data_IF_852512488224
#
_entry.id   IF_852512488224
#
_cell.length_a   1.000
_cell.length_b   1.000
_cell.length_c   1.000
_cell.angle_alpha   90.00
_cell.angle_beta   90.00
_cell.angle_gamma   90.00
#
_symmetry.space_group_name_H-M   'P 1'
#
loop_
_entity.id
_entity.type
_entity.pdbx_description
1 polymer ?
#
# COMPACT_ATOMS: atom_id res chain seq x y z
N UNK A 1 1.81 1.18 16.86
CA UNK A 1 0.54 2.42 15.87
C UNK A 1 0.66 3.65 15.98
N UNK A 2 2.00 4.31 16.45
CA UNK A 2 2.61 5.65 16.36
C UNK A 2 3.36 5.89 14.53
N UNK A 3 3.70 4.79 14.34
CA UNK A 3 4.80 5.51 13.10
C UNK A 3 4.03 5.73 12.09
N UNK A 4 2.65 5.32 11.50
CA UNK A 4 2.31 5.73 10.08
C UNK A 4 1.91 7.16 9.65
N UNK A 5 1.84 8.10 11.10
CA UNK A 5 1.63 9.19 11.71
C UNK A 5 2.89 10.31 11.42
N UNK A 6 4.06 9.83 12.19
CA UNK A 6 5.44 10.67 12.25
C UNK A 6 5.87 10.20 11.00
N UNK A 7 6.39 9.41 10.65
CA UNK A 7 7.31 9.39 9.44
C UNK A 7 6.97 9.89 7.77
N UNK A 8 5.72 9.98 8.08
CA UNK A 8 4.84 10.53 6.60
C UNK A 8 4.01 12.00 6.92
N UNK A 9 4.52 12.40 8.13
CA UNK A 9 3.81 13.99 8.27
C UNK A 9 5.02 15.06 8.22
N UNK A 10 6.15 14.52 9.20
CA UNK A 10 7.27 15.80 9.30
C UNK A 10 8.15 15.90 8.39
N UNK A 11 7.53 15.53 7.32
CA UNK A 11 8.36 16.34 5.67
C UNK A 11 7.34 16.20 4.50
N UNK A 12 6.18 16.86 4.67
CA UNK A 12 5.47 17.54 3.74
C UNK A 12 5.69 18.91 3.97
N UNK A 13 4.79 19.08 2.45
CA UNK A 13 4.59 20.50 2.19
C UNK A 13 3.33 21.53 2.98
N UNK A 14 3.15 20.78 4.09
CA UNK A 14 2.22 21.48 5.28
C UNK A 14 2.96 21.61 6.07
N UNK A 15 4.42 21.29 6.49
CA UNK A 15 4.96 21.64 7.57
C UNK A 15 6.13 22.37 7.18
N UNK A 16 6.72 22.40 6.02
CA UNK A 16 7.64 23.06 5.68
C UNK A 16 7.57 23.67 3.92
N UNK A 17 8.31 24.80 3.74
CA UNK A 17 8.25 26.25 2.68
C UNK A 17 8.48 24.95 1.63
N UNK A 18 7.93 25.35 0.03
CA UNK A 18 8.18 24.61 -0.86
C UNK A 18 10.23 24.45 -1.42
N UNK A 19 10.66 25.54 -1.32
CA UNK A 19 12.20 25.69 -1.47
C UNK A 19 12.67 24.16 -0.52
N UNK A 20 12.31 24.25 0.94
CA UNK A 20 12.83 23.60 1.41
C UNK A 20 12.55 21.99 1.23
N UNK A 21 11.43 21.69 0.48
CA UNK A 21 11.01 20.43 0.05
C UNK A 21 11.69 20.62 -1.05
N UNK A 22 12.09 21.19 -2.16
CA UNK A 22 12.60 21.25 -3.50
C UNK A 22 14.14 20.78 -3.22
N UNK A 23 15.09 21.40 -2.13
CA UNK A 23 16.14 21.01 -1.67
C UNK A 23 16.50 19.86 -1.19
N UNK A 24 15.01 19.38 -0.78
CA UNK A 24 15.34 17.52 -0.14
C UNK A 24 14.55 16.62 -1.18
N UNK A 25 13.94 17.34 -2.26
CA UNK A 25 13.70 16.05 -3.39
C UNK A 25 14.92 16.13 -4.14
N UNK A 26 16.03 17.19 -4.40
CA UNK A 26 17.08 17.31 -5.16
C UNK A 26 18.05 15.95 -3.98
N UNK A 27 18.31 16.85 -2.70
CA UNK A 27 19.10 15.36 -2.09
C UNK A 27 18.59 13.89 -2.51
N UNK A 28 17.07 13.78 -1.93
CA UNK A 28 16.80 12.24 -2.68
C UNK A 28 16.77 11.69 -3.55
N UNK A 29 16.97 12.86 -5.11
CA UNK A 29 17.09 11.82 -6.14
C UNK A 29 17.97 11.35 -6.56
N UNK A 30 19.19 11.16 -5.26
CA UNK A 30 20.52 10.01 -5.55
C UNK A 30 20.09 8.77 -5.29
N UNK A 31 18.59 8.27 -5.04
CA UNK A 31 18.70 7.18 -4.81
C UNK A 31 17.97 5.98 -5.93
N UNK A 32 18.30 6.74 -6.74
CA UNK A 32 17.63 6.62 -8.62
C UNK A 32 17.25 4.45 -8.47
N UNK A 33 18.63 4.43 -8.02
CA UNK A 33 19.00 3.03 -8.30
C UNK A 33 17.51 1.98 -7.63
N UNK A 34 17.35 2.11 -6.77
CA UNK A 34 16.68 1.72 -5.84
C UNK A 34 15.08 2.11 -6.51
N UNK A 35 14.80 3.24 -6.40
CA UNK A 35 13.64 3.64 -7.32
C UNK A 35 13.57 3.06 -8.70
N UNK A 36 14.43 2.81 -9.51
CA UNK A 36 14.20 1.73 -10.89
C UNK A 36 14.65 0.07 -10.46
N UNK A 37 14.85 0.40 -9.47
CA UNK A 37 14.61 -1.42 -9.02
C UNK A 37 12.67 -1.75 -8.50
N UNK A 38 12.56 -0.99 -7.82
CA UNK A 38 10.82 -0.72 -7.67
C UNK A 38 10.15 -0.45 -8.95
N UNK A 39 10.56 0.25 -9.88
CA UNK A 39 10.04 0.43 -11.15
C UNK A 39 9.30 -0.76 -12.00
N UNK A 40 10.82 -1.65 -11.99
CA UNK A 40 11.11 -2.77 -12.67
C UNK A 40 9.59 -4.08 -11.69
N UNK A 41 10.24 -4.03 -10.73
CA UNK A 41 9.51 -5.56 -9.89
C UNK A 41 8.48 -4.42 -9.79
N UNK A 42 7.90 -3.79 -8.89
CA UNK A 42 6.58 -3.93 -8.71
C UNK A 42 5.59 -3.47 -9.85
N UNK A 43 5.87 -2.51 -10.51
CA UNK A 43 5.06 -1.84 -11.57
C UNK A 43 5.30 -2.52 -13.24
N UNK A 44 6.25 -3.19 -13.75
CA UNK A 44 6.46 -3.56 -14.72
C UNK A 44 6.28 -4.92 -14.79
N UNK A 45 7.07 -5.81 -14.11
CA UNK A 45 7.32 -7.31 -14.15
C UNK A 45 6.04 -8.00 -13.99
N UNK A 46 5.39 -8.32 -13.15
CA UNK A 46 4.35 -9.14 -12.71
C UNK A 46 3.08 -8.54 -14.70
N UNK A 47 3.06 -8.44 -15.19
CA UNK A 47 2.68 -7.64 -15.99
C UNK A 47 2.77 -7.80 -17.54
N UNK A 48 4.10 -8.51 -17.81
CA UNK A 48 4.85 -8.98 -19.06
C UNK A 48 5.28 -10.20 -18.98
N UNK A 49 5.64 -11.07 -19.50
CA UNK A 49 6.43 -12.41 -19.75
C UNK A 49 8.38 -11.70 -19.47
N UNK A 50 8.66 -11.97 -17.88
CA UNK A 50 9.78 -11.74 -17.58
C UNK A 50 10.54 -12.72 -16.98
N UNK A 51 12.12 -12.94 -17.32
CA UNK A 51 12.65 -13.98 -16.67
C UNK A 51 12.88 -14.40 -15.17
N UNK A 52 12.51 -13.30 -14.49
CA UNK A 52 12.88 -12.81 -12.50
C UNK A 52 11.31 -13.62 -12.21
N UNK A 53 10.10 -13.49 -12.88
CA UNK A 53 8.80 -13.61 -12.73
C UNK A 53 8.96 -14.85 -11.96
N UNK A 54 7.93 -15.63 -10.82
CA UNK A 54 7.81 -17.12 -10.80
C UNK A 54 6.67 -16.90 -10.02
N UNK A 55 5.86 -17.94 -9.62
CA UNK A 55 4.57 -18.35 -8.74
C UNK A 55 4.35 -20.02 -8.63
N UNK A 56 3.63 -20.56 -8.24
CA UNK A 56 3.55 -21.39 -7.94
C UNK A 56 2.80 -22.33 -8.89
N UNK A 57 3.88 -22.97 -9.59
CA UNK A 57 3.83 -23.90 -10.92
C UNK A 57 3.19 -25.13 -10.85
N UNK A 58 2.48 -25.57 -11.29
CA UNK A 58 1.34 -25.46 -12.11
C UNK A 58 0.09 -24.80 -12.02
N UNK A 59 0.18 -24.06 -10.85
CA UNK A 59 -1.20 -23.99 -10.16
C UNK A 59 -1.83 -22.65 -10.54
N UNK A 60 -0.96 -21.91 -10.70
CA UNK A 60 -0.78 -20.72 -11.18
C UNK A 60 -0.58 -19.82 -12.55
N UNK A 61 -0.13 -21.01 -13.06
CA UNK A 61 0.60 -20.77 -14.72
C UNK A 61 -0.94 -19.50 -15.46
N UNK A 62 -1.59 -20.27 -15.21
CA UNK A 62 -3.25 -19.77 -15.69
C UNK A 62 -3.68 -18.13 -15.16
N UNK A 63 -3.21 -17.68 -13.83
CA UNK A 63 -3.48 -16.59 -12.96
C UNK A 63 -2.82 -15.68 -13.20
N UNK A 64 -1.07 -16.15 -13.71
CA UNK A 64 -0.07 -15.42 -13.86
C UNK A 64 -0.27 -14.69 -15.53
N UNK A 65 -0.81 -15.77 -16.39
CA UNK A 65 -0.94 -15.40 -17.38
C UNK A 65 -2.48 -14.12 -17.61
N UNK A 66 -3.29 -14.20 -16.75
CA UNK A 66 -4.30 -13.45 -16.54
C UNK A 66 -3.75 -12.44 -16.49
N UNK A 67 -3.16 -11.86 -15.27
CA UNK A 67 -2.36 -10.83 -14.99
C UNK A 67 -1.73 -9.98 -15.81
N UNK A 68 -0.88 -10.80 -16.81
CA UNK A 68 -0.51 -10.31 -18.19
C UNK A 68 -1.15 -9.68 -19.66
N UNK A 69 -2.40 -10.80 -19.02
CA UNK A 69 -3.17 -10.22 -20.26
C UNK A 69 -4.20 -9.44 -20.04
N UNK A 70 -4.67 -9.05 -18.83
CA UNK A 70 -5.60 -7.58 -18.29
C UNK A 70 -5.39 -6.35 -19.23
N UNK A 71 -5.90 -6.13 -19.85
CA UNK A 71 -5.65 -4.79 -20.25
C UNK A 71 -5.80 -3.55 -19.00
N UNK A 72 -6.97 -3.83 -18.76
CA UNK A 72 -7.34 -3.30 -17.45
C UNK A 72 -6.48 -2.79 -15.92
N UNK A 73 -6.14 -4.39 -15.84
CA UNK A 73 -4.83 -3.94 -14.59
C UNK A 73 -3.61 -3.05 -15.26
N UNK A 74 -3.16 -3.40 -16.60
CA UNK A 74 -2.12 -2.55 -17.42
C UNK A 74 -2.31 -1.15 -17.54
N UNK A 75 -3.58 -0.18 -17.43
CA UNK A 75 -4.02 1.03 -17.67
C UNK A 75 -3.68 1.17 -16.29
N UNK A 76 -4.25 0.92 -15.36
CA UNK A 76 -4.38 0.97 -13.69
C UNK A 76 -2.65 1.24 -12.90
N UNK A 77 -1.63 0.08 -13.37
CA UNK A 77 -0.63 0.01 -12.89
C UNK A 77 0.09 1.05 -13.75
N UNK A 78 -0.14 1.55 -14.78
CA UNK A 78 0.76 2.51 -15.78
C UNK A 78 0.71 3.56 -14.90
N UNK A 79 -0.40 4.13 -14.33
CA UNK A 79 -0.88 5.69 -13.87
C UNK A 79 -0.50 5.29 -12.52
N UNK A 80 0.06 4.19 -11.51
CA UNK A 80 0.03 4.49 -10.59
C UNK A 80 1.94 4.34 -10.54
N UNK A 81 2.66 4.05 -11.75
CA UNK A 81 3.88 3.58 -12.26
C UNK A 81 4.45 5.17 -12.61
N UNK A 82 3.52 5.81 -13.33
CA UNK A 82 3.76 7.60 -13.46
C UNK A 82 4.07 8.40 -12.40
N UNK A 83 2.60 8.15 -11.07
CA UNK A 83 2.54 8.79 -9.73
C UNK A 83 3.76 8.29 -9.06
N UNK A 84 4.54 7.25 -9.16
CA UNK A 84 5.77 6.97 -8.26
C UNK A 84 6.64 7.54 -8.84
N UNK A 85 7.15 7.34 -10.12
CA UNK A 85 8.27 8.26 -10.79
C UNK A 85 8.07 9.61 -10.87
N UNK A 86 6.75 10.15 -10.53
CA UNK A 86 6.77 11.58 -10.88
C UNK A 86 6.49 12.83 -9.76
N UNK A 87 5.24 12.14 -8.84
CA UNK A 87 4.85 12.73 -7.91
C UNK A 87 5.91 13.06 -6.52
N UNK A 88 6.43 13.63 -6.70
CA UNK A 88 7.05 13.98 -4.86
C UNK A 88 5.93 15.00 -4.35
N UNK A 89 5.30 13.55 -3.16
CA UNK A 89 4.61 14.02 -2.65
C UNK A 89 4.93 14.35 -1.36
N UNK A 90 6.09 13.52 -0.23
CA UNK A 90 6.50 13.08 0.76
C UNK A 90 7.59 12.55 0.89
N UNK A 91 8.58 12.70 1.10
CA UNK A 91 9.63 11.34 2.03
C UNK A 91 9.10 9.79 2.31
N UNK A 92 8.62 8.76 1.36
CA UNK A 92 8.20 8.26 2.23
C UNK A 92 9.48 6.79 2.01
N UNK A 93 9.16 5.85 2.66
CA UNK A 93 10.11 4.43 3.16
C UNK A 93 10.06 3.53 2.25
N UNK A 94 9.64 3.41 1.16
CA UNK A 94 9.77 3.03 -0.19
C UNK A 94 10.23 1.80 0.21
N UNK A 95 9.64 0.85 1.13
CA UNK A 95 9.28 -0.47 1.33
C UNK A 95 8.81 -0.95 2.61
N UNK A 96 7.83 -0.02 2.96
CA UNK A 96 7.22 -0.43 4.28
C UNK A 96 5.90 -1.49 3.86
N UNK A 97 6.55 -2.89 3.95
CA UNK A 97 5.76 -3.93 4.46
C UNK A 97 5.92 -4.84 5.36
N UNK A 98 5.52 -5.82 5.78
CA UNK A 98 5.44 -6.18 7.42
C UNK A 98 6.70 -6.87 7.87
N UNK A 99 7.53 -6.96 7.02
CA UNK A 99 8.96 -7.20 7.26
C UNK A 99 9.84 -6.52 7.61
N UNK A 100 9.61 -4.75 7.15
CA UNK A 100 10.31 -4.04 7.69
C UNK A 100 9.45 -3.42 9.19
N UNK A 101 8.50 -3.74 9.80
CA UNK A 101 8.48 -3.63 10.93
C UNK A 101 8.87 -4.54 12.16
N UNK A 102 9.20 -4.31 13.07
CA UNK A 102 9.63 -5.33 14.43
C UNK A 102 8.75 -5.04 15.44
N UNK A 103 8.51 -6.21 16.01
CA UNK A 103 7.21 -5.72 17.10
C UNK A 103 7.54 -6.47 18.39
N UNK A 104 7.11 -5.84 19.40
CA UNK A 104 6.94 -6.82 20.61
C UNK A 104 5.07 -6.26 20.91
N UNK A 105 4.64 -6.77 22.22
CA UNK A 105 3.12 -6.44 22.83
C UNK A 105 2.87 -4.94 22.86
N UNK A 106 3.98 -4.25 23.03
CA UNK A 106 4.01 -3.12 23.65
C UNK A 106 4.93 -1.83 22.70
N UNK A 107 5.85 -2.37 21.44
CA UNK A 107 6.58 -1.75 20.70
C UNK A 107 6.51 -1.99 19.62
N UNK A 108 6.43 -0.71 18.41
CA UNK A 108 6.85 -1.05 17.00
C UNK A 108 7.49 -0.25 16.84
N UNK A 109 8.75 -0.97 15.99
CA UNK A 109 9.70 0.36 15.41
C UNK A 109 9.62 -0.34 13.96
N UNK A 110 9.89 0.99 12.87
CA UNK A 110 10.22 1.09 11.14
C UNK A 110 11.49 0.62 11.37
N UNK A 111 12.19 -0.09 10.41
CA UNK A 111 13.19 -0.21 10.36
C UNK A 111 13.44 -0.35 8.52
N UNK A 112 14.70 -0.17 8.48
CA UNK A 112 15.03 -0.26 6.71
C UNK A 112 14.39 0.96 5.95
N UNK A 113 14.41 2.08 5.66
CA UNK A 113 14.35 3.02 5.11
C UNK A 113 14.88 3.48 3.90
N UNK A 114 15.59 1.84 3.31
CA UNK A 114 16.57 2.08 2.37
C UNK A 114 16.39 2.94 0.98
N UNK A 115 15.09 2.46 0.88
CA UNK A 115 14.13 2.93 -0.34
C UNK A 115 13.71 4.50 -0.49
N UNK A 116 13.87 4.87 0.55
CA UNK A 116 13.64 6.12 0.86
C UNK A 116 13.67 7.38 -0.09
N UNK A 117 12.73 7.89 -0.68
CA UNK A 117 12.71 9.17 -1.76
C UNK A 117 11.54 9.81 -1.58
N UNK A 118 11.35 11.16 -2.34
CA UNK A 118 10.46 11.83 -2.50
C UNK A 118 8.99 11.28 -3.26
N UNK A 119 7.87 10.37 -2.66
CA UNK A 119 7.21 9.82 -3.47
C UNK A 119 5.55 9.99 -3.04
N UNK A 120 4.76 8.98 -3.84
CA UNK A 120 3.52 9.31 -3.33
C UNK A 120 3.25 8.61 -2.06
N UNK A 121 2.39 9.00 -1.52
CA UNK A 121 2.32 8.64 0.55
C UNK A 121 1.63 7.38 0.29
N UNK A 122 0.55 6.98 -0.36
CA UNK A 122 -0.07 5.99 -0.84
C UNK A 122 0.51 5.01 -1.25
N UNK A 123 1.79 4.77 -1.25
CA UNK A 123 2.75 3.74 -1.62
C UNK A 123 2.88 3.35 -0.60
N UNK A 124 3.73 3.79 0.74
CA UNK A 124 3.70 3.21 1.74
C UNK A 124 2.56 2.75 2.69
N UNK A 125 1.38 3.91 2.40
CA UNK A 125 0.55 3.28 3.16
C UNK A 125 -0.16 1.93 3.03
N UNK A 126 -0.11 2.12 1.29
CA UNK A 126 -0.63 0.90 0.40
C UNK A 126 0.30 -0.29 0.70
N UNK A 127 1.37 -0.09 1.11
CA UNK A 127 2.39 -1.32 0.55
C UNK A 127 1.78 -2.00 2.25
N UNK A 128 1.88 -1.50 3.77
CA UNK A 128 1.47 -1.49 4.70
C UNK A 128 0.33 -2.34 4.99
N UNK A 129 -0.72 -1.54 4.35
CA UNK A 129 -2.27 -2.55 4.52
C UNK A 129 -2.04 -3.62 3.19
N UNK A 130 -1.57 -3.35 2.16
CA UNK A 130 -1.49 -4.81 1.09
C UNK A 130 -0.79 -5.91 2.08
N UNK A 131 0.51 -5.52 2.68
CA UNK A 131 1.08 -7.05 3.09
C UNK A 131 -0.49 -7.71 4.50
N UNK A 132 -0.74 -6.44 5.15
CA UNK A 132 -1.84 -7.31 5.89
C UNK A 132 -2.76 -7.78 5.48
N UNK A 133 -3.46 -7.32 4.12
CA UNK A 133 -4.56 -8.20 3.18
C UNK A 133 -3.81 -9.85 2.79
N UNK A 134 -2.45 -9.71 2.51
CA UNK A 134 -1.83 -10.84 2.00
C UNK A 134 -1.47 -11.48 3.43
N UNK A 135 -1.34 -11.35 4.85
CA UNK A 135 -1.10 -12.05 5.42
C UNK A 135 -2.83 -13.16 6.07
N UNK A 136 -3.70 -11.61 5.68
CA UNK A 136 -5.32 -12.11 5.89
C UNK A 136 -5.72 -13.85 4.98
N UNK A 137 -5.35 -13.47 3.86
CA UNK A 137 -5.62 -14.75 2.71
C UNK A 137 -3.97 -15.65 3.08
N UNK A 138 -3.44 -15.69 3.43
CA UNK A 138 -2.34 -16.92 3.94
C UNK A 138 -2.61 -17.52 5.10
N UNK A 139 -3.94 -17.03 5.92
CA UNK A 139 -4.32 -17.96 7.26
C UNK A 139 -4.60 -19.12 6.73
N UNK A 140 -5.72 -19.37 5.73
CA UNK A 140 -5.90 -20.63 5.84
C UNK A 140 -5.16 -21.68 5.75
N UNK A 141 -3.83 -21.23 4.93
CA UNK A 141 -2.80 -22.06 4.23
C UNK A 141 -2.18 -22.84 5.84
N UNK A 142 -2.39 -21.64 6.72
CA UNK A 142 -1.47 -21.80 8.07
C UNK A 142 -2.71 -22.16 9.27
N UNK A 143 -3.63 -22.77 8.97
CA UNK A 143 -4.65 -23.36 9.81
C UNK A 143 -4.42 -24.78 9.95
N UNK A 144 -4.40 -25.27 11.60
CA UNK A 144 -4.56 -26.71 11.83
C UNK A 144 -5.36 -27.27 12.80
N UNK A 145 -5.32 -28.46 12.84
CA UNK A 145 -6.47 -29.18 14.20
C UNK A 145 -6.79 -28.27 15.46
N UNK A 146 -5.14 -27.63 16.23
CA UNK A 146 -4.87 -27.03 16.82
C UNK A 146 -5.77 -25.44 16.83
N UNK A 147 -5.81 -24.98 15.94
CA UNK A 147 -5.85 -23.21 15.56
C UNK A 147 -6.34 -23.26 14.06
N UNK A 148 -7.83 -23.06 13.75
CA UNK A 148 -8.16 -22.84 12.52
C UNK A 148 -7.93 -21.08 12.05
N UNK A 149 -7.46 -20.46 12.80
CA UNK A 149 -6.98 -18.99 12.38
C UNK A 149 -8.31 -17.78 12.25
N UNK A 150 -8.87 -18.88 12.64
CA UNK A 150 -10.90 -17.77 11.89
C UNK A 150 -10.92 -16.47 12.99
N UNK A 151 -10.83 -16.63 14.63
CA UNK A 151 -10.27 -15.18 15.22
C UNK A 151 -9.15 -14.41 14.79
N UNK A 152 -8.35 -15.40 14.31
CA UNK A 152 -6.72 -14.46 13.94
C UNK A 152 -7.48 -13.57 12.38
N UNK A 153 -7.90 -13.93 12.00
CA UNK A 153 -8.45 -13.25 10.63
C UNK A 153 -9.39 -11.93 10.82
N UNK A 154 -10.16 -12.07 11.75
CA UNK A 154 -11.05 -11.33 12.32
C UNK A 154 -9.65 -10.17 12.78
N UNK A 155 -9.08 -10.41 13.76
CA UNK A 155 -7.44 -9.58 14.06
C UNK A 155 -7.42 -8.53 12.99
N UNK A 156 -6.96 -9.93 12.27
CA UNK A 156 -5.74 -8.42 10.86
C UNK A 156 -6.67 -7.78 10.49
N UNK A 157 -8.58 -8.52 9.78
CA UNK A 157 -9.37 -7.46 9.39
C UNK A 157 -9.71 -6.31 10.22
N UNK A 158 -9.77 -6.03 11.33
CA UNK A 158 -9.56 -4.75 12.57
C UNK A 158 -8.75 -4.10 12.16
N UNK A 159 -7.55 -4.72 12.41
CA UNK A 159 -6.17 -4.25 12.23
C UNK A 159 -6.16 -3.35 11.06
N UNK A 160 -6.30 -3.38 10.09
CA UNK A 160 -6.44 -2.93 8.79
C UNK A 160 -7.87 -1.62 8.77
N UNK A 161 -8.92 -2.02 9.14
CA UNK A 161 -9.61 -0.94 9.29
C UNK A 161 -9.08 -0.11 10.38
N UNK A 162 -8.67 -0.02 11.56
CA UNK A 162 -8.29 0.77 12.48
C UNK A 162 -7.03 1.82 12.35
N UNK A 163 -6.00 1.03 11.28
CA UNK A 163 -4.87 1.38 10.66
C UNK A 163 -5.50 2.84 10.08
N UNK A 164 -6.18 2.32 9.21
CA UNK A 164 -6.79 3.80 7.94
C UNK A 164 -7.54 4.50 8.74
N UNK A 165 -8.48 4.16 9.54
CA UNK A 165 -9.15 5.15 10.56
C UNK A 165 -8.84 6.08 11.69
N UNK A 166 -7.63 5.42 12.16
CA UNK A 166 -6.81 6.18 13.56
C UNK A 166 -5.87 7.04 12.15
N UNK A 167 -5.62 6.51 10.97
CA UNK A 167 -4.25 7.84 10.13
C UNK A 167 -5.42 8.66 9.74
N UNK A 168 -6.02 8.44 9.30
CA UNK A 168 -7.01 9.59 8.73
C UNK A 168 -7.50 10.08 9.36
N UNK A 169 -7.77 9.93 10.95
CA UNK A 169 -8.40 11.13 12.22
C UNK A 169 -6.81 11.71 12.02
N UNK A 170 -5.54 10.97 12.82
CA UNK A 170 -4.78 12.30 13.10
C UNK A 170 -3.40 12.61 11.71
N UNK A 171 -3.63 12.10 10.62
CA UNK A 171 -3.54 13.14 9.65
C UNK A 171 -3.78 14.29 9.77
N UNK A 172 -5.40 14.37 9.48
CA UNK A 172 -6.33 15.62 9.59
C UNK A 172 -6.36 16.35 10.77
N UNK A 173 -5.97 15.57 12.13
CA UNK A 173 -5.28 16.45 13.49
C UNK A 173 -4.11 17.49 13.34
N UNK A 174 -3.16 16.42 12.53
CA UNK A 174 -1.69 17.40 12.21
C UNK A 174 -2.06 18.45 10.87
N UNK A 175 -3.04 18.25 10.17
CA UNK A 175 -3.29 19.17 9.12
C UNK A 175 -3.74 20.43 9.62
N UNK A 176 -4.73 20.42 11.02
CA UNK A 176 -5.26 21.88 11.80
C UNK A 176 -4.62 21.92 12.47
N UNK A 177 -3.80 21.26 13.17
CA UNK A 177 -2.50 21.62 14.03
C UNK A 177 -1.25 22.74 13.06
N UNK A 178 -1.08 22.19 11.99
CA UNK A 178 0.16 23.33 11.61
C UNK A 178 -0.52 24.05 10.18
N UNK A 179 -1.92 24.37 10.09
CA UNK A 179 -3.08 24.94 9.26
C UNK A 179 -2.41 26.20 8.94
N UNK A 180 -1.75 26.65 9.82
CA UNK A 180 -1.11 28.59 9.94
C UNK A 180 0.43 28.18 10.24
N UNK A 181 0.90 27.26 9.87
CA UNK A 181 2.46 26.90 9.53
C UNK A 181 3.17 27.20 8.30
N UNK A 182 4.35 27.20 8.24
CA UNK A 182 5.24 27.47 7.09
C UNK A 182 4.69 26.84 5.81
N UNK A 183 3.73 25.61 5.62
CA UNK A 183 3.43 24.90 4.53
C UNK A 183 2.75 26.11 3.47
N UNK A 184 2.98 25.78 2.02
CA UNK A 184 2.47 26.44 1.17
C UNK A 184 1.47 25.80 0.44
N UNK A 185 1.02 24.60 0.77
CA UNK A 185 0.05 24.21 -0.37
C UNK A 185 -1.29 24.24 -0.33
N UNK A 186 -1.60 24.85 1.07
CA UNK A 186 -2.90 25.20 1.64
C UNK A 186 -3.08 26.37 2.32
N UNK A 187 -2.63 27.23 1.60
CA UNK A 187 -2.78 29.26 2.57
C UNK A 187 -3.85 29.49 2.78
N UNK A 188 -3.57 29.84 4.27
CA UNK A 188 -4.88 30.52 5.26
C UNK A 188 -5.65 31.37 4.97
N UNK A 189 -5.17 32.28 3.48
CA UNK A 189 -5.54 33.31 3.40
C UNK A 189 -6.25 32.97 2.05
N UNK A 190 -5.99 31.64 1.38
CA UNK A 190 -7.49 31.03 0.32
C UNK A 190 -8.27 30.49 0.92
N UNK A 191 -7.83 29.37 1.88
CA UNK A 191 -8.78 28.38 2.51
C UNK A 191 -9.02 28.80 4.14
N UNK A 192 -10.10 30.06 3.81
CA UNK A 192 -9.62 31.20 4.75
C UNK A 192 -11.02 30.40 5.78
N UNK A 193 -11.80 29.93 5.56
CA UNK A 193 -13.43 29.52 5.83
C UNK A 193 -13.40 27.48 6.26
N UNK A 194 -14.30 27.34 7.03
CA UNK A 194 -14.40 26.08 7.39
C UNK A 194 -14.64 25.13 6.35
N UNK A 195 -16.00 25.68 5.73
CA UNK A 195 -16.50 24.37 4.64
C UNK A 195 -15.50 24.49 3.63
N UNK A 196 -14.89 25.70 2.85
CA UNK A 196 -13.74 25.21 1.89
C UNK A 196 -13.01 24.28 3.03
N UNK A 197 -12.20 24.58 3.92
CA UNK A 197 -11.17 23.81 4.61
C UNK A 197 -11.77 21.97 4.30
N UNK A 198 -13.00 21.93 4.96
CA UNK A 198 -13.64 20.24 5.35
C UNK A 198 -13.16 19.72 3.39
N UNK A 199 -13.52 20.89 2.42
CA UNK A 199 -13.86 20.65 0.94
C UNK A 199 -12.57 19.84 0.59
N UNK A 200 -11.92 20.33 0.92
CA UNK A 200 -10.34 20.26 0.37
C UNK A 200 -9.28 19.17 1.08
N UNK A 201 -9.90 19.11 2.34
CA UNK A 201 -9.84 17.63 2.98
C UNK A 201 -10.08 16.41 2.97
N UNK A 202 -11.59 16.85 2.39
CA UNK A 202 -12.46 15.68 2.02
C UNK A 202 -11.98 14.96 0.83
N UNK A 203 -11.36 15.64 -0.34
CA UNK A 203 -11.15 15.88 -1.56
C UNK A 203 -9.47 15.02 -1.21
N UNK A 204 -8.98 15.68 -0.90
CA UNK A 204 -7.20 15.31 -0.45
C UNK A 204 -7.41 13.66 -0.02
N UNK A 205 -8.11 12.89 1.41
CA UNK A 205 -8.41 12.12 1.96
C UNK A 205 -8.76 11.16 1.03
N UNK A 206 -9.77 11.10 0.32
CA UNK A 206 -10.21 10.53 -0.83
C UNK A 206 -9.18 10.19 -1.99
N UNK A 207 -8.67 10.91 -2.57
CA UNK A 207 -7.58 10.39 -3.51
C UNK A 207 -6.25 10.24 -3.09
N UNK A 208 -5.88 10.17 -1.45
CA UNK A 208 -4.74 9.23 -0.43
C UNK A 208 -5.56 7.80 -0.25
N UNK A 209 -6.60 7.82 -0.21
CA UNK A 209 -7.00 6.69 -0.19
C UNK A 209 -7.11 5.52 -1.44
N UNK A 210 -7.89 6.23 -2.36
CA UNK A 210 -7.53 5.52 -3.79
C UNK A 210 -6.21 5.19 -4.20
N UNK A 211 -5.17 6.15 -4.16
CA UNK A 211 -3.80 5.98 -4.43
C UNK A 211 -3.34 4.56 -3.14
N UNK A 212 -3.89 4.43 -2.09
CA UNK A 212 -3.17 3.69 -1.04
C UNK A 212 -3.99 2.46 -1.14
N UNK A 213 -5.14 2.36 -1.97
CA UNK A 213 -5.77 1.02 -2.26
C UNK A 213 -4.63 0.67 -3.99
N UNK A 214 -4.53 1.54 -4.74
CA UNK A 214 -3.89 0.85 -6.03
C UNK A 214 -2.52 0.46 -5.47
N UNK A 215 -1.50 1.36 -4.99
CA UNK A 215 -0.55 0.84 -4.43
C UNK A 215 0.12 -0.80 -3.90
N UNK A 216 -1.37 -0.73 -2.82
CA UNK A 216 -1.46 -1.71 -2.26
C UNK A 216 -1.78 -3.21 -2.84
N UNK A 217 -2.49 -2.74 -3.94
CA UNK A 217 -3.56 -4.05 -4.82
C UNK A 217 -1.86 -4.37 -5.94
N UNK A 218 -0.88 -3.37 -6.36
CA UNK A 218 -0.24 -3.64 -7.08
C UNK A 218 1.21 -4.32 -6.08
N UNK A 219 1.28 -4.01 -5.06
CA UNK A 219 2.18 -5.05 -4.00
C UNK A 219 1.67 -6.38 -3.55
N UNK A 220 0.75 -6.42 -4.10
CA UNK A 220 -0.03 -7.50 -3.31
C UNK A 220 0.66 -8.68 -4.82
N UNK A 221 -0.11 -8.33 -6.25
CA UNK A 221 0.04 -8.88 -7.36
C UNK A 221 1.54 -9.37 -7.30
N UNK A 222 2.55 -8.26 -7.33
CA UNK A 222 4.10 -8.43 -7.06
C UNK A 222 4.67 -9.42 -6.38
N UNK A 223 3.76 -9.60 -5.37
CA UNK A 223 4.36 -10.76 -4.38
C UNK A 223 4.04 -12.14 -4.62
N UNK A 224 3.15 -12.47 -5.59
CA UNK A 224 2.37 -13.76 -5.81
C UNK A 224 2.94 -13.97 -7.48
N UNK A 225 3.43 -12.93 -8.36
CA UNK A 225 4.02 -13.07 -9.82
C UNK A 225 5.09 -13.03 -10.14
N UNK A 226 5.70 -12.17 -8.84
CA UNK A 226 6.67 -11.57 -9.52
C UNK A 226 7.86 -12.24 -8.88
N UNK A 227 9.10 -11.48 -8.79
CA UNK A 227 10.61 -12.16 -8.08
C UNK A 227 10.28 -12.37 -6.62
N UNK A 228 10.00 -11.25 -6.23
CA UNK A 228 10.54 -11.28 -4.48
C UNK A 228 8.73 -11.63 -3.51
N UNK A 229 9.13 -12.45 -3.30
CA UNK A 229 7.55 -13.44 -2.94
C UNK A 229 7.80 -13.20 -1.10
N UNK A 230 6.32 -13.50 -0.93
CA UNK A 230 6.84 -13.19 1.13
C UNK A 230 6.40 -14.48 1.82
N UNK A 231 6.87 -14.63 2.82
CA UNK A 231 7.13 -15.51 4.16
C UNK A 231 5.71 -16.47 4.15
N UNK A 232 4.41 -15.35 4.36
CA UNK A 232 2.96 -15.92 4.62
C UNK A 232 2.44 -16.69 3.89
N UNK A 233 2.81 -17.11 2.43
CA UNK A 233 2.62 -17.94 1.74
C UNK A 233 3.84 -19.16 1.68
N UNK A 234 5.07 -18.40 1.19
CA UNK A 234 6.24 -19.07 1.35
C UNK A 234 6.43 -20.54 2.42
N UNK A 235 6.43 -20.41 3.65
CA UNK A 235 6.23 -21.40 4.24
C UNK A 235 4.99 -22.39 4.31
N UNK A 236 4.14 -21.82 3.78
CA UNK A 236 3.17 -23.20 3.25
C UNK A 236 3.32 -24.06 2.79
N UNK A 237 3.55 -25.11 3.53
CA UNK A 237 4.55 -26.57 2.55
C UNK A 237 3.28 -27.54 2.14
N UNK A 238 2.36 -27.36 2.07
CA UNK A 238 1.06 -27.64 0.76
C UNK A 238 1.07 -27.45 -0.01
N UNK A 239 1.52 -27.50 -1.64
CA UNK A 239 1.58 -26.37 -2.97
C UNK A 239 0.35 -26.31 -3.23
N UNK A 240 -0.63 -27.15 -3.10
CA UNK A 240 -1.67 -26.74 -3.76
C UNK A 240 -2.80 -25.80 -2.69
N UNK A 241 -2.36 -26.09 -1.14
CA UNK A 241 -2.92 -24.83 -0.36
C UNK A 241 -2.40 -23.66 -0.65
N UNK A 242 -1.09 -23.51 -0.64
CA UNK A 242 -0.40 -22.31 -1.29
C UNK A 242 -1.08 -21.72 -2.29
N UNK A 243 -1.26 -22.28 -3.45
CA UNK A 243 -1.73 -22.20 -4.81
C UNK A 243 -3.05 -21.28 -4.53
N UNK A 244 -3.99 -21.98 -3.46
CA UNK A 244 -5.32 -21.32 -3.71
C UNK A 244 -5.51 -20.35 -2.45
N UNK A 245 -4.37 -20.16 -1.71
CA UNK A 245 -4.55 -18.88 -0.74
C UNK A 245 -4.11 -17.80 -1.42
N UNK A 246 -3.07 -18.20 -2.78
CA UNK A 246 -2.42 -17.32 -3.46
C UNK A 246 -3.40 -16.61 -4.37
N UNK A 247 -3.94 -17.32 -4.91
CA UNK A 247 -5.30 -17.31 -5.96
C UNK A 247 -5.98 -16.38 -5.23
N UNK A 248 -6.91 -16.51 -4.25
CA UNK A 248 -7.47 -15.51 -3.52
C UNK A 248 -7.06 -13.79 -3.46
N UNK A 249 -5.90 -14.08 -3.05
CA UNK A 249 -5.42 -12.85 -2.70
C UNK A 249 -4.99 -12.28 -4.33
N UNK A 250 -4.32 -13.04 -5.08
CA UNK A 250 -4.23 -12.04 -6.01
C UNK A 250 -5.71 -11.48 -6.75
N UNK A 251 -7.33 -12.45 -6.83
CA UNK A 251 -8.10 -11.88 -7.39
C UNK A 251 -8.61 -10.64 -6.54
N UNK A 252 -8.29 -10.53 -5.14
CA UNK A 252 -8.92 -9.66 -4.39
C UNK A 252 -8.06 -8.44 -4.95
N UNK A 253 -6.11 -8.38 -5.03
CA UNK A 253 -5.78 -7.20 -5.62
C UNK A 253 -5.86 -6.63 -7.14
N UNK A 254 -6.48 -8.00 -7.87
CA UNK A 254 -7.14 -7.59 -9.09
C UNK A 254 -8.31 -6.54 -9.09
N UNK A 255 -9.62 -6.66 -8.21
CA UNK A 255 -10.48 -6.20 -7.89
C UNK A 255 -10.41 -5.07 -7.33
N UNK A 256 -9.24 -4.68 -6.51
CA UNK A 256 -9.13 -3.99 -5.39
C UNK A 256 -8.21 -3.05 -6.65
N UNK A 257 -7.72 -3.12 -7.23
CA UNK A 257 -6.53 -2.02 -8.59
C UNK A 257 -7.81 -1.59 -9.18
N UNK A 258 -8.84 -2.01 -10.06
CA UNK A 258 -9.35 -1.52 -10.82
C UNK A 258 -10.69 -0.97 -10.33
N UNK A 259 -11.49 -1.29 -8.97
CA UNK A 259 -12.20 -0.84 -8.72
C UNK A 259 -11.80 0.69 -7.69
N UNK A 260 -10.99 0.50 -7.12
CA UNK A 260 -10.23 1.28 -6.04
C UNK A 260 -11.20 2.73 -5.83
N UNK A 261 -11.65 3.24 -7.01
CA UNK A 261 -12.40 5.01 -7.04
C UNK A 261 -13.51 4.74 -6.94
N UNK A 262 -14.07 3.37 -6.94
CA UNK A 262 -15.36 2.92 -6.72
C UNK A 262 -15.85 2.80 -4.95
N UNK A 263 -14.53 2.34 -4.10
CA UNK A 263 -14.68 2.00 -2.65
C UNK A 263 -14.97 3.22 -2.00
N UNK A 264 -15.50 3.53 -1.18
CA UNK A 264 -15.55 5.00 -0.43
C UNK A 264 -15.04 4.92 1.03
N UNK A 265 -14.63 3.53 1.82
CA UNK A 265 -14.07 3.91 2.96
C UNK A 265 -13.63 1.72 3.00
N UNK A 266 -12.62 2.01 4.20
CA UNK A 266 -11.81 0.82 4.57
C UNK A 266 -12.94 -0.56 5.05
N UNK A 267 -14.04 -0.33 4.77
CA UNK A 267 -14.78 -1.31 5.97
C UNK A 267 -15.69 -2.00 4.19
N UNK A 268 -15.30 -1.01 3.24
CA UNK A 268 -15.92 -1.65 1.90
C UNK A 268 -14.73 -2.39 1.12
N UNK A 269 -13.29 -1.91 1.77
CA UNK A 269 -12.25 -3.20 1.50
C UNK A 269 -12.24 -4.19 2.35
N UNK A 270 -12.66 -4.34 3.60
CA UNK A 270 -12.88 -5.08 4.26
C UNK A 270 -14.23 -6.25 3.70
N UNK A 271 -15.02 -5.70 3.13
CA UNK A 271 -16.32 -6.51 2.57
C UNK A 271 -15.96 -6.97 1.53
N UNK A 272 -14.99 -6.90 0.64
CA UNK A 272 -14.40 -7.13 -0.17
C UNK A 272 -13.67 -8.39 -0.52
N UNK A 273 -12.91 -8.17 0.76
CA UNK A 273 -11.75 -9.12 1.11
C UNK A 273 -12.41 -10.44 1.61
N UNK A 274 -13.74 -10.48 2.83
CA UNK A 274 -14.85 -11.16 2.81
C UNK A 274 -15.62 -11.94 1.29
N UNK A 275 -16.03 -11.11 0.91
CA UNK A 275 -16.13 -11.52 -0.65
C UNK A 275 -15.44 -12.26 -1.56
N UNK A 276 -14.32 -11.65 -1.63
CA UNK A 276 -13.54 -13.07 -2.65
C UNK A 276 -13.04 -14.55 -1.56
N UNK A 277 -13.02 -14.08 -0.49
CA UNK A 277 -12.65 -15.55 0.11
C UNK A 277 -13.74 -16.53 -0.07
N UNK A 278 -15.11 -16.06 -0.03
CA UNK A 278 -16.48 -17.08 -0.53
C UNK A 278 -16.12 -17.54 -1.59
N UNK A 279 -15.62 -17.22 -2.67
CA UNK A 279 -15.61 -18.01 -4.22
C UNK A 279 -14.78 -18.80 -4.35
#
# INVERSE_FOLDING_TARGET
MVFCTVAVLELQSFVMTDQKKENKIAEFCGNVELCRLTEQVVFSDPYKVSEYNRCTSPYLDADAETVRNDNGLKIEVAELKSKFCERAQALIHGDLHTGSLMVTHDSTQVIDPEFSFYGPMGFDIGAFIGNLILAYFSQDGHADQANDRKSYKVWILKTITETWNLFHQKFLALWDEHKDGPGEAYLPEIYNNTELQQLVKKKYMKELFEDTLGFGAAKMIRRIVGVAHVEDFESIKDVAKRADCERQALNCAKKLLKERRNIKSIEEVVSTIEQVQLQ
#
